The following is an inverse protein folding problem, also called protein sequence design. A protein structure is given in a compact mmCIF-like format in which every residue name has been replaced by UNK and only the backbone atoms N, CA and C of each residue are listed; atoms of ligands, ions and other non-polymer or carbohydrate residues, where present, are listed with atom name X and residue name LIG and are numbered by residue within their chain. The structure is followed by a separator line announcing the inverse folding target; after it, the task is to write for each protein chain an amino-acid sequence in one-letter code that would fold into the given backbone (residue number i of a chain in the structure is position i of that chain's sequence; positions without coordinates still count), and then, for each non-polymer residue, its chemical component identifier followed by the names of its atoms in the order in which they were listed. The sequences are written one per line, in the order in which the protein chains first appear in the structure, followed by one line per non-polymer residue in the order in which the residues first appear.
data_IF_875665849558
#
_entry.id   IF_875665849558
#
_cell.length_a   1.000
_cell.length_b   1.000
_cell.length_c   1.000
_cell.angle_alpha   90.00
_cell.angle_beta   90.00
_cell.angle_gamma   90.00
#
_symmetry.space_group_name_H-M   'P 1'
#
loop_
_entity.id
_entity.type
_entity.pdbx_description
1 polymer ?
#
# COMPACT_ATOMS: atom_id res chain seq x y z
N UNK A 1 -22.64 1.74 -11.91
CA UNK A 1 -21.81 2.78 -10.81
C UNK A 1 -21.16 1.77 -9.27
N UNK A 2 -20.12 1.31 -9.49
CA UNK A 2 -19.33 0.96 -8.38
C UNK A 2 -19.31 1.91 -7.09
N UNK A 3 -20.28 1.52 -6.11
CA UNK A 3 -20.06 2.33 -4.78
C UNK A 3 -18.04 2.90 -4.52
N UNK A 4 -18.36 3.74 -4.50
CA UNK A 4 -16.75 4.01 -3.86
C UNK A 4 -16.19 4.08 -2.31
N UNK A 5 -15.15 3.07 -1.74
CA UNK A 5 -14.83 3.14 -0.84
C UNK A 5 -14.20 4.13 0.10
N UNK A 6 -15.19 4.64 0.90
CA UNK A 6 -15.19 5.61 1.43
C UNK A 6 -14.30 4.79 3.17
N UNK A 7 -14.11 5.70 3.78
CA UNK A 7 -13.06 5.44 5.32
C UNK A 7 -13.81 4.02 6.09
N UNK A 8 -15.43 4.05 6.65
CA UNK A 8 -16.07 3.03 6.82
C UNK A 8 -15.83 1.68 6.15
N UNK A 9 -15.99 1.71 4.85
CA UNK A 9 -16.24 0.75 3.97
C UNK A 9 -14.44 0.16 3.56
N UNK A 10 -13.37 1.12 3.85
CA UNK A 10 -12.39 0.90 4.07
C UNK A 10 -11.90 -0.37 5.62
N UNK A 11 -12.23 0.02 6.94
CA UNK A 11 -12.16 -0.54 8.04
C UNK A 11 -12.80 -1.81 7.77
N UNK A 12 -14.34 -2.05 7.29
CA UNK A 12 -14.94 -2.94 6.83
C UNK A 12 -14.25 -4.55 6.30
N UNK A 13 -14.03 -3.88 5.09
CA UNK A 13 -12.95 -4.68 4.35
C UNK A 13 -11.80 -5.06 4.91
N UNK A 14 -10.83 -4.20 5.58
CA UNK A 14 -9.84 -4.37 6.38
C UNK A 14 -9.80 -5.99 7.97
N UNK A 15 -11.28 -5.71 8.17
CA UNK A 15 -11.94 -6.38 9.25
C UNK A 15 -11.96 -8.03 8.64
N UNK A 16 -12.68 -8.25 7.64
CA UNK A 16 -12.94 -9.16 7.13
C UNK A 16 -11.57 -9.99 6.03
N UNK A 17 -10.78 -9.39 5.39
CA UNK A 17 -10.10 -9.84 4.51
C UNK A 17 -8.39 -9.72 5.19
N UNK A 18 -7.97 -9.03 6.33
CA UNK A 18 -6.89 -8.97 6.51
C UNK A 18 -7.23 -8.55 8.19
N UNK A 19 -7.69 -9.83 8.42
CA UNK A 19 -7.94 -9.55 10.10
C UNK A 19 -6.80 -9.45 11.07
N UNK A 20 -5.83 -10.28 10.49
CA UNK A 20 -4.50 -10.21 11.45
C UNK A 20 -3.81 -9.08 11.38
N UNK A 21 -4.07 -7.79 10.37
CA UNK A 21 -3.80 -6.47 10.71
C UNK A 21 -4.69 -5.74 10.84
N UNK A 22 -5.91 -5.89 11.35
CA UNK A 22 -7.15 -4.98 11.58
C UNK A 22 -7.02 -5.30 13.39
N UNK A 23 -6.12 -6.33 14.01
CA UNK A 23 -6.28 -6.24 15.37
C UNK A 23 -4.79 -5.54 15.74
N UNK A 24 -4.12 -5.41 15.38
CA UNK A 24 -2.83 -4.39 15.00
C UNK A 24 -3.18 -2.84 15.02
N UNK A 25 -4.26 -2.24 15.34
CA UNK A 25 -4.94 -1.03 15.20
C UNK A 25 -4.98 -0.71 16.77
N UNK A 26 -4.52 -0.23 17.52
CA UNK A 26 -4.54 0.42 18.71
C UNK A 26 -5.94 1.43 18.75
N UNK A 27 -6.26 1.62 19.89
CA UNK A 27 -6.81 2.54 20.50
C UNK A 27 -7.04 4.33 20.01
N UNK A 28 -5.66 4.27 19.59
CA UNK A 28 -5.42 5.65 19.30
C UNK A 28 -4.77 5.73 17.91
N UNK A 29 -4.94 4.81 16.69
CA UNK A 29 -5.02 4.62 15.65
C UNK A 29 -6.63 4.84 15.29
N UNK A 30 -7.37 4.06 16.04
CA UNK A 30 -8.72 3.50 15.59
C UNK A 30 -9.36 4.45 15.13
N UNK A 31 -10.13 4.51 14.27
CA UNK A 31 -11.05 6.02 13.68
C UNK A 31 -10.14 6.90 13.14
N UNK A 32 -8.94 6.73 12.96
CA UNK A 32 -8.15 7.72 11.78
C UNK A 32 -7.85 6.70 11.13
N UNK A 33 -8.10 7.34 9.61
CA UNK A 33 -7.95 6.70 8.56
C UNK A 33 -6.33 6.44 8.45
N UNK A 34 -5.58 7.67 8.28
CA UNK A 34 -4.10 7.38 7.76
C UNK A 34 -3.58 6.62 8.73
N UNK A 35 -3.72 6.42 10.31
CA UNK A 35 -3.03 5.85 11.18
C UNK A 35 -3.52 4.17 10.94
N UNK A 36 -4.90 4.03 10.18
CA UNK A 36 -4.96 3.23 10.16
C UNK A 36 -4.26 2.18 9.12
N UNK A 37 -4.50 2.91 8.13
CA UNK A 37 -3.67 2.87 6.29
C UNK A 37 -2.24 2.71 6.63
N UNK A 38 -1.34 3.57 8.08
CA UNK A 38 -0.18 3.30 8.07
C UNK A 38 -0.11 2.24 8.49
N UNK A 39 -0.86 1.37 9.66
CA UNK A 39 -1.16 0.22 10.35
C UNK A 39 -0.63 -1.08 9.20
N UNK A 40 -1.47 -1.29 8.17
CA UNK A 40 -1.14 -1.49 6.99
C UNK A 40 0.36 -1.44 6.71
N UNK A 41 0.73 -0.68 5.91
CA UNK A 41 2.20 -0.47 5.82
C UNK A 41 2.71 -0.70 6.54
N UNK A 42 3.09 -0.45 8.01
CA UNK A 42 3.93 -1.46 8.86
C UNK A 42 4.06 -3.10 9.05
N UNK A 43 2.81 -3.12 8.87
CA UNK A 43 2.74 -5.04 8.38
C UNK A 43 3.14 -5.55 7.43
N UNK A 44 2.55 -4.81 6.20
CA UNK A 44 3.71 -5.03 4.99
C UNK A 44 5.09 -5.26 4.85
N UNK A 45 5.75 -3.90 5.69
CA UNK A 45 7.13 -3.89 5.88
C UNK A 45 7.74 -5.02 6.92
N UNK A 46 6.74 -5.70 8.06
CA UNK A 46 7.49 -6.24 8.92
C UNK A 46 7.52 -7.88 8.12
N UNK A 47 6.19 -7.74 7.43
CA UNK A 47 6.29 -9.25 6.26
C UNK A 47 7.73 -9.30 5.37
N UNK A 48 7.70 -7.95 4.53
CA UNK A 48 8.77 -7.95 3.74
C UNK A 48 10.21 -7.91 4.62
N UNK A 49 10.53 -7.62 5.65
CA UNK A 49 11.72 -7.89 6.93
C UNK A 49 11.67 -9.26 6.85
N UNK A 50 10.27 -9.80 7.21
CA UNK A 50 10.54 -11.55 7.77
C UNK A 50 10.65 -12.27 6.31
N UNK A 51 10.84 -11.96 5.04
CA UNK A 51 10.88 -12.65 4.24
C UNK A 51 9.34 -13.54 3.99
N UNK A 52 8.53 -12.39 4.08
CA UNK A 52 6.74 -13.59 4.04
C UNK A 52 6.15 -12.77 2.87
N UNK A 53 6.96 -12.84 1.51
CA UNK A 53 6.07 -12.75 0.00
C UNK A 53 5.09 -12.87 -0.32
N UNK A 54 4.21 -13.99 0.41
CA UNK A 54 2.96 -14.46 0.23
C UNK A 54 1.75 -13.39 1.33
N UNK A 55 2.04 -13.27 2.43
CA UNK A 55 1.30 -12.05 3.48
C UNK A 55 2.09 -10.75 2.40
N UNK A 56 3.18 -10.46 1.99
CA UNK A 56 3.31 -8.85 1.11
C UNK A 56 2.23 -9.44 -0.13
N UNK A 57 2.17 -10.47 -1.03
CA UNK A 57 1.69 -9.99 -1.64
C UNK A 57 0.12 -10.05 -1.46
N UNK A 58 -0.45 -10.37 -0.35
CA UNK A 58 -2.06 -10.65 0.04
C UNK A 58 -2.32 -9.24 0.11
N UNK A 59 -1.18 -8.24 0.75
CA UNK A 59 -1.71 -7.16 1.46
C UNK A 59 -1.40 -5.97 0.15
N UNK A 60 -0.31 -6.27 -0.49
CA UNK A 60 -0.44 -5.48 -1.86
C UNK A 60 -1.70 -5.35 -2.81
N UNK A 61 -2.29 -6.87 -2.88
CA UNK A 61 -3.04 -7.14 -3.27
C UNK A 61 -4.75 -6.07 -2.89
N UNK A 62 -4.54 -6.61 -1.69
CA UNK A 62 -5.92 -5.86 -1.06
C UNK A 62 -5.91 -4.54 -1.27
N UNK A 63 -4.66 -3.30 -0.76
CA UNK A 63 -4.30 -1.79 -1.16
C UNK A 63 -4.79 -1.94 -2.18
N UNK A 64 -4.22 -2.22 -3.26
CA UNK A 64 -4.51 -1.78 -4.77
C UNK A 64 -5.88 -1.66 -5.38
N UNK A 65 -6.62 -3.03 -4.75
CA UNK A 65 -8.50 -3.39 -4.62
C UNK A 65 -8.75 -2.14 -4.24
N UNK A 66 -8.33 -1.82 -3.08
CA UNK A 66 -9.07 -0.13 -2.10
C UNK A 66 -8.81 1.08 -3.07
N UNK A 67 -7.94 1.05 -3.41
CA UNK A 67 -7.20 2.28 -4.17
C UNK A 67 -8.19 2.34 -5.45
N UNK A 68 -8.31 1.31 -6.53
CA UNK A 68 -9.39 1.04 -7.49
C UNK A 68 -10.37 1.91 -7.08
N UNK A 69 -11.39 1.51 -5.80
CA UNK A 69 -12.70 2.05 -5.20
C UNK A 69 -12.40 3.53 -4.56
N UNK A 70 -11.50 3.91 -4.83
CA UNK A 70 -11.64 4.77 -3.51
C UNK A 70 -12.23 5.75 -3.54
N UNK A 71 -12.77 6.35 -2.39
CA UNK A 71 -12.62 8.00 -2.19
C UNK A 71 -11.85 8.94 -2.00
N UNK A 72 -11.18 9.74 -2.52
CA UNK A 72 -9.92 11.15 -2.59
C UNK A 72 -9.47 10.88 -0.95
N UNK A 73 -10.27 10.65 -0.16
CA UNK A 73 -9.39 10.76 1.36
C UNK A 73 -8.45 9.74 1.50
N UNK A 74 -9.62 8.17 1.00
CA UNK A 74 -8.63 6.90 1.15
C UNK A 74 -7.63 6.70 0.14
N UNK A 75 -7.96 7.45 -0.96
CA UNK A 75 -6.93 7.40 -1.76
C UNK A 75 -5.57 8.06 -1.46
N UNK A 76 -5.77 9.38 -0.88
CA UNK A 76 -4.49 10.14 -0.28
C UNK A 76 -3.73 9.07 1.21
N UNK A 77 -4.51 8.17 1.51
CA UNK A 77 -4.23 7.62 2.59
C UNK A 77 -3.11 6.68 2.07
N UNK A 78 -3.43 6.10 0.69
CA UNK A 78 -2.90 4.94 0.36
C UNK A 78 -1.68 5.80 -0.35
N UNK A 79 -1.90 7.10 -0.75
CA UNK A 79 -0.60 7.61 -0.89
C UNK A 79 0.67 8.22 -0.05
N UNK A 80 0.44 8.80 0.66
CA UNK A 80 0.94 9.62 1.86
C UNK A 80 1.27 8.51 3.19
N UNK A 81 0.35 7.30 2.80
CA UNK A 81 0.22 6.59 4.97
C UNK A 81 0.35 5.47 4.39
N UNK A 82 0.55 4.52 2.74
CA UNK A 82 1.13 3.42 2.75
C UNK A 82 2.25 3.59 1.78
N UNK A 83 2.41 3.99 0.45
CA UNK A 83 3.65 4.00 -0.54
C UNK A 83 4.57 4.55 0.48
N UNK A 84 4.33 5.45 0.85
CA UNK A 84 5.53 6.40 1.60
C UNK A 84 6.19 5.46 3.07
N UNK A 85 5.61 4.61 3.49
CA UNK A 85 5.70 4.15 4.64
C UNK A 85 6.54 2.91 4.17
N UNK A 86 6.35 2.29 2.88
CA UNK A 86 6.88 0.80 2.55
C UNK A 86 8.56 0.82 2.08
N UNK A 87 9.43 0.15 2.24
CA UNK A 87 10.85 -0.09 1.40
C UNK A 87 10.95 0.18 -0.04
N UNK A 88 10.95 0.70 -0.02
CA UNK A 88 10.24 1.25 -2.16
C UNK A 88 11.84 1.54 -2.61
N UNK A 89 12.84 1.96 -1.84
CA UNK A 89 13.73 3.13 -2.20
C UNK A 89 14.74 2.60 -1.50
N UNK A 90 16.51 2.85 -2.06
CA UNK A 90 17.39 2.90 -0.94
C UNK A 90 18.21 1.65 -1.29
N UNK A 91 19.30 1.15 -0.77
CA UNK A 91 20.21 0.49 -0.87
C UNK A 91 19.83 -1.26 -0.20
N UNK A 92 18.75 -1.41 0.02
CA UNK A 92 18.05 -2.91 0.71
C UNK A 92 17.78 -3.69 -0.58
N UNK A 93 18.09 -4.97 -0.14
CA UNK A 93 18.37 -6.20 -0.90
C UNK A 93 17.17 -6.35 -1.77
N UNK A 94 16.21 -6.08 -0.49
CA UNK A 94 14.36 -6.73 -0.84
C UNK A 94 13.65 -5.46 -1.80
N UNK A 95 14.25 -3.96 -1.77
CA UNK A 95 13.74 -3.50 -2.89
C UNK A 95 13.23 -3.75 -3.97
N UNK A 96 14.32 -4.16 -4.87
CA UNK A 96 13.83 -4.69 -6.32
C UNK A 96 12.69 -5.90 -6.18
N UNK A 97 12.54 -6.93 -5.34
CA UNK A 97 12.14 -7.51 -4.75
C UNK A 97 10.39 -7.38 -4.80
N UNK A 98 10.12 -6.18 -4.08
CA UNK A 98 9.20 -5.91 -3.66
C UNK A 98 8.62 -4.75 -4.30
N UNK A 99 9.24 -3.87 -5.78
CA UNK A 99 8.75 -3.33 -6.67
C UNK A 99 8.01 -4.71 -7.86
N UNK A 100 8.63 -5.39 -7.71
CA UNK A 100 8.47 -6.38 -8.91
C UNK A 100 6.85 -7.20 -8.42
N UNK A 101 6.51 -6.78 -7.14
CA UNK A 101 5.37 -7.63 -6.49
C UNK A 101 4.46 -6.47 -6.70
N UNK A 102 4.61 -5.39 -7.09
CA UNK A 102 3.58 -4.14 -7.30
C UNK A 102 2.30 -4.40 -8.10
N UNK A 103 0.99 -4.88 -7.86
CA UNK A 103 0.12 -4.53 -8.44
C UNK A 103 0.12 -3.19 -9.30
N UNK A 104 -0.26 -2.90 -10.73
CA UNK A 104 -0.55 -1.98 -11.58
C UNK A 104 -1.13 -1.05 -10.85
N UNK A 105 -1.84 -1.01 -10.01
CA UNK A 105 -2.70 0.35 -9.51
C UNK A 105 -1.45 1.10 -8.75
N UNK A 106 -1.25 0.28 -7.83
CA UNK A 106 0.13 0.70 -6.70
C UNK A 106 1.49 1.24 -7.62
N UNK A 107 1.79 -0.20 -8.61
CA UNK A 107 2.98 0.97 -9.39
C UNK A 107 2.47 2.14 -9.83
N UNK A 108 1.45 1.94 -11.12
CA UNK A 108 1.28 3.55 -11.32
C UNK A 108 1.11 4.75 -10.19
N UNK A 109 0.74 4.63 -8.68
CA UNK A 109 0.79 5.36 -8.21
C UNK A 109 2.49 5.74 -7.69
N UNK A 110 2.69 4.81 -6.94
CA UNK A 110 3.98 5.28 -7.13
C UNK A 110 5.22 6.18 -8.09
N UNK A 111 4.84 5.57 -9.50
CA UNK A 111 5.26 6.28 -10.45
C UNK A 111 4.98 7.82 -10.29
N UNK A 112 3.89 8.02 -10.26
CA UNK A 112 3.08 9.84 -10.33
C UNK A 112 3.69 10.10 -8.73
N UNK A 113 4.26 9.66 -7.94
CA UNK A 113 4.44 10.28 -6.59
C UNK A 113 6.46 10.45 -6.70
N UNK A 114 6.73 9.44 -7.62
CA UNK A 114 8.34 9.60 -7.97
C UNK A 114 8.71 10.50 -8.89
N UNK A 115 7.19 11.36 -9.09
CA UNK A 115 7.42 12.59 -10.60
C UNK A 115 7.83 12.20 -11.79
N UNK A 116 7.76 10.65 -11.77
CA UNK A 116 7.75 10.14 -13.77
C UNK A 116 9.54 10.22 -13.48
N UNK A 117 10.10 10.65 -12.80
CA UNK A 117 11.80 10.46 -13.54
C UNK A 117 12.18 9.66 -14.06
N UNK A 118 11.82 7.89 -13.69
CA UNK A 118 12.11 6.71 -14.95
C UNK A 118 11.01 6.39 -16.25
N UNK A 119 11.28 5.77 -17.25
CA UNK A 119 10.24 4.55 -17.85
C UNK A 119 9.97 3.35 -16.90
N UNK A 120 8.46 3.26 -17.13
CA UNK A 120 7.65 2.36 -16.45
C UNK A 120 7.53 1.02 -18.00
N UNK A 121 8.12 -0.14 -17.68
CA UNK A 121 8.91 -0.86 -16.61
C UNK A 121 10.21 0.05 -16.51
N UNK A 122 11.37 -0.42 -15.12
CA UNK A 122 12.44 0.35 -15.03
C UNK A 122 13.28 0.28 -15.85
N UNK A 123 13.37 1.43 -16.85
CA UNK A 123 14.74 1.42 -17.95
C UNK A 123 15.15 2.82 -17.86
N UNK A 124 16.27 2.94 -17.24
CA UNK A 124 16.75 4.32 -17.35
C UNK A 124 16.31 5.02 -18.39
N UNK A 125 15.96 6.40 -18.45
CA UNK A 125 15.70 7.13 -19.82
C UNK A 125 17.20 7.37 -20.16
N UNK A 126 17.45 7.28 -21.23
CA UNK A 126 18.94 7.89 -22.28
C UNK A 126 17.98 9.13 -22.19
N UNK A 127 18.96 10.15 -21.50
CA UNK A 127 19.06 11.24 -21.45
C UNK A 127 19.49 11.80 -23.17
#
# INVERSE_FOLDING_TARGET
MTASIDHPAFVALLATELREVAVEIDEYSLGLLHCEMATVARCTAAAVEAGDWETVRRHLAFVDRVLRGATPDVANAVYVSYLEHLPLSGDVDDVPKLRALLPVGLAAALWDMEGREFEWPPIPRSG
#
